data_IF_278733201565
#
_entry.id   IF_278733201565
#
_cell.length_a   1.000
_cell.length_b   1.000
_cell.length_c   1.000
_cell.angle_alpha   90.00
_cell.angle_beta   90.00
_cell.angle_gamma   90.00
#
_symmetry.space_group_name_H-M   'P 1'
#
loop_
_entity.id
_entity.type
_entity.pdbx_description
1 polymer ?
#
# COMPACT_ATOMS: atom_id res chain seq x y z
N UNK A 1 -28.88 -11.06 -31.61
CA UNK A 1 -27.89 -11.20 -30.57
C UNK A 1 -26.42 -11.26 -30.67
N UNK A 2 -26.22 -9.73 -30.27
CA UNK A 2 -24.65 -9.52 -30.29
C UNK A 2 -24.28 -10.22 -29.32
N UNK A 3 -22.86 -10.76 -29.32
CA UNK A 3 -22.39 -11.70 -28.65
C UNK A 3 -21.13 -10.38 -28.09
N UNK A 4 -21.51 -9.96 -26.50
CA UNK A 4 -20.32 -9.05 -25.43
C UNK A 4 -19.22 -9.28 -26.20
N UNK A 5 -18.52 -9.15 -26.61
CA UNK A 5 -17.16 -8.80 -26.74
C UNK A 5 -16.43 -8.65 -25.24
N UNK A 6 -15.96 -9.95 -24.77
CA UNK A 6 -15.28 -9.49 -23.56
C UNK A 6 -14.71 -8.42 -23.17
N UNK A 7 -14.21 -7.55 -22.89
CA UNK A 7 -13.60 -6.17 -22.83
C UNK A 7 -12.37 -7.20 -22.49
N UNK A 8 -11.14 -6.49 -22.85
CA UNK A 8 -10.07 -7.38 -22.17
C UNK A 8 -9.76 -6.58 -20.82
N UNK A 9 -9.39 -7.67 -19.54
CA UNK A 9 -9.54 -7.29 -18.35
C UNK A 9 -8.59 -5.69 -18.61
N UNK A 10 -9.36 -4.27 -17.84
CA UNK A 10 -7.99 -3.38 -18.33
C UNK A 10 -6.96 -3.69 -16.59
N UNK A 11 -6.09 -3.24 -17.09
CA UNK A 11 -5.30 -2.95 -16.45
C UNK A 11 -5.41 -2.28 -15.18
N UNK A 12 -5.55 -2.85 -14.10
CA UNK A 12 -5.82 -2.15 -12.99
C UNK A 12 -4.60 -0.95 -12.10
N UNK A 13 -3.25 -2.04 -11.90
CA UNK A 13 -2.29 -1.57 -11.60
C UNK A 13 -2.21 -0.18 -11.90
N UNK A 14 -1.64 0.92 -10.66
CA UNK A 14 -1.58 2.12 -10.89
C UNK A 14 -2.65 3.43 -10.31
N UNK A 15 -4.09 2.47 -10.59
CA UNK A 15 -5.38 2.83 -10.94
C UNK A 15 -5.88 2.91 -9.43
N UNK A 16 -6.80 4.57 -9.26
CA UNK A 16 -7.67 4.48 -8.12
C UNK A 16 -8.25 3.42 -7.97
N UNK A 17 -8.99 3.50 -6.77
CA UNK A 17 -10.26 2.03 -6.91
C UNK A 17 -11.41 2.74 -5.81
N UNK A 18 -12.38 1.95 -6.14
CA UNK A 18 -13.58 2.07 -5.08
C UNK A 18 -13.91 0.58 -4.51
N UNK A 19 -14.44 0.12 -3.76
CA UNK A 19 -15.81 -0.83 -3.79
C UNK A 19 -15.98 -1.08 -2.58
N UNK A 20 -17.32 -2.03 -2.20
CA UNK A 20 -17.55 -2.50 -1.05
C UNK A 20 -17.33 -3.51 -0.40
N UNK A 21 -16.54 -3.69 0.97
CA UNK A 21 -16.50 -4.29 1.54
C UNK A 21 -17.56 -5.37 2.74
N UNK A 22 -17.97 -6.81 2.91
CA UNK A 22 -19.15 -7.16 3.44
C UNK A 22 -18.29 -8.26 4.45
N UNK A 23 -18.21 -8.23 5.63
CA UNK A 23 -17.73 -9.11 6.27
C UNK A 23 -18.60 -9.95 7.18
N UNK A 24 -19.06 -11.57 6.60
CA UNK A 24 -20.07 -12.21 7.01
C UNK A 24 -21.11 -11.11 6.58
N UNK A 25 -21.96 -11.37 7.95
CA UNK A 25 -23.66 -11.15 8.04
C UNK A 25 -23.46 -9.30 8.21
N UNK A 26 -22.19 -8.39 8.18
CA UNK A 26 -21.95 -7.39 8.71
C UNK A 26 -22.43 -6.52 7.96
N UNK A 27 -22.42 -5.06 8.27
CA UNK A 27 -22.46 -3.76 7.37
C UNK A 27 -21.90 -4.19 5.61
N UNK A 28 -22.09 -3.49 4.85
CA UNK A 28 -21.18 -3.26 3.86
C UNK A 28 -20.53 -1.64 4.25
N UNK A 29 -19.04 -1.58 4.50
CA UNK A 29 -18.22 -0.35 4.48
C UNK A 29 -17.64 -0.09 3.36
N UNK A 30 -17.16 1.36 3.29
CA UNK A 30 -16.99 1.70 1.49
C UNK A 30 -14.93 1.69 1.49
N UNK A 31 -14.78 1.69 0.78
CA UNK A 31 -12.71 1.79 0.73
C UNK A 31 -12.34 1.86 -0.50
N UNK A 32 -11.52 2.86 -0.35
CA UNK A 32 -10.93 3.42 -1.16
C UNK A 32 -9.04 3.23 -1.05
N UNK A 33 -8.61 2.94 -2.39
CA UNK A 33 -7.34 2.92 -2.17
C UNK A 33 -6.47 2.84 -3.86
N UNK A 34 -5.46 2.84 -3.76
CA UNK A 34 -4.43 2.50 -4.76
C UNK A 34 -3.47 0.74 -5.10
N UNK A 35 -4.28 0.61 -6.24
CA UNK A 35 -3.42 -0.63 -7.10
C UNK A 35 -1.80 -0.69 -7.05
N UNK A 36 -1.42 -1.39 -6.26
CA UNK A 36 0.02 -1.21 -6.43
C UNK A 36 0.86 -2.00 -7.26
N UNK A 37 0.04 -3.53 -7.19
CA UNK A 37 1.05 -4.49 -7.73
C UNK A 37 -0.12 -5.45 -8.48
N UNK A 38 0.16 -6.01 -9.44
CA UNK A 38 -0.49 -7.22 -9.53
C UNK A 38 0.68 -8.98 -9.43
N UNK A 39 0.50 -9.52 -8.59
CA UNK A 39 1.17 -10.81 -8.47
C UNK A 39 1.19 -11.58 -9.44
N UNK A 40 2.74 -11.77 -9.93
CA UNK A 40 3.05 -12.67 -11.21
C UNK A 40 3.07 -13.92 -10.73
N UNK A 41 2.63 -14.34 -9.87
CA UNK A 41 2.47 -16.26 -9.84
C UNK A 41 1.32 -16.13 -9.33
N UNK A 42 0.26 -14.85 -8.91
CA UNK A 42 -0.84 -15.20 -8.80
C UNK A 42 -1.83 -13.90 -9.51
N UNK A 43 -1.69 -14.11 -10.50
CA UNK A 43 -2.32 -12.80 -11.33
C UNK A 43 -4.30 -12.37 -11.10
N UNK A 44 -4.55 -13.21 -10.07
CA UNK A 44 -5.67 -13.02 -9.38
C UNK A 44 -5.31 -11.81 -7.93
N UNK A 45 -4.34 -12.28 -7.57
CA UNK A 45 -4.26 -11.15 -6.51
C UNK A 45 -3.30 -9.84 -6.73
N UNK A 46 -3.76 -8.80 -6.23
CA UNK A 46 -3.78 -7.25 -6.33
C UNK A 46 -2.89 -6.66 -5.09
N UNK A 47 -2.10 -5.91 -4.90
CA UNK A 47 -1.76 -5.56 -3.68
C UNK A 47 -2.28 -4.03 -3.83
N UNK A 48 -2.74 -3.41 -2.53
CA UNK A 48 -3.22 -2.73 -2.65
C UNK A 48 -3.39 -2.08 -1.42
N UNK A 49 -2.90 -0.35 -1.77
CA UNK A 49 -2.74 0.44 -0.46
C UNK A 49 -3.98 1.57 -0.58
N UNK A 50 -4.63 0.66 0.62
CA UNK A 50 -6.20 1.88 1.49
C UNK A 50 -5.44 3.16 2.18
N UNK A 51 -6.90 4.14 1.61
CA UNK A 51 -6.65 5.81 2.21
C UNK A 51 -6.71 5.67 3.58
N UNK A 52 -5.70 5.89 4.63
CA UNK A 52 -5.53 5.92 5.97
C UNK A 52 -5.16 4.84 6.24
N UNK A 53 -4.66 4.15 5.75
CA UNK A 53 -3.87 2.53 6.40
C UNK A 53 -2.61 2.51 6.12
N UNK A 54 -1.62 2.23 7.07
CA UNK A 54 -0.39 2.15 6.87
C UNK A 54 -0.13 0.62 5.93
N UNK A 55 -1.10 -0.39 6.36
CA UNK A 55 -0.73 -1.58 5.81
C UNK A 55 -0.64 -2.15 4.30
N UNK A 56 0.23 -2.79 3.42
CA UNK A 56 -0.31 -3.23 2.50
C UNK A 56 -1.22 -4.52 2.35
N UNK A 57 -2.37 -4.48 1.65
CA UNK A 57 -3.24 -5.15 1.47
C UNK A 57 -3.29 -6.60 0.32
N UNK A 58 -3.13 -7.51 -0.07
CA UNK A 58 -3.48 -8.60 -1.16
C UNK A 58 -5.18 -9.27 -0.71
N UNK A 59 -5.56 -8.51 -1.69
CA UNK A 59 -7.00 -9.29 -2.17
C UNK A 59 -6.96 -9.54 -3.58
N UNK A 60 -8.00 -10.83 -3.82
CA UNK A 60 -8.30 -11.52 -5.16
C UNK A 60 -9.70 -10.25 -5.71
N UNK A 61 -9.31 -9.42 -6.04
CA UNK A 61 -10.30 -8.02 -6.24
C UNK A 61 -11.75 -8.68 -7.36
N UNK A 62 -11.21 -9.90 -7.96
CA UNK A 62 -12.20 -9.92 -8.71
C UNK A 62 -13.22 -11.27 -8.39
N UNK A 63 -12.43 -12.30 -7.23
CA UNK A 63 -12.69 -13.54 -7.15
C UNK A 63 -13.27 -13.42 -5.27
N UNK A 64 -12.84 -12.59 -4.74
CA UNK A 64 -12.94 -12.48 -3.80
C UNK A 64 -14.49 -11.51 -3.49
N UNK A 65 -15.92 -12.73 -2.47
CA UNK A 65 -16.82 -12.55 -2.45
C UNK A 65 -17.22 -11.18 -1.62
N UNK A 66 -16.48 -11.28 -0.72
CA UNK A 66 -16.88 -9.86 0.37
C UNK A 66 -16.47 -8.51 -0.46
N UNK A 67 -15.55 -8.62 -1.48
CA UNK A 67 -15.59 -7.35 -2.48
C UNK A 67 -16.69 -6.93 -3.10
N UNK A 68 -17.82 -5.76 -3.42
CA UNK A 68 -18.81 -5.48 -4.09
C UNK A 68 -18.70 -4.32 -4.38
N UNK A 69 -18.99 -4.24 -5.90
CA UNK A 69 -19.30 -3.01 -6.72
C UNK A 69 -17.81 -2.37 -6.99
N UNK A 70 -16.92 -2.83 -7.32
CA UNK A 70 -15.65 -2.77 -7.55
C UNK A 70 -15.76 -1.66 -8.68
N UNK A 71 -14.88 0.01 -8.53
CA UNK A 71 -15.23 0.85 -9.87
C UNK A 71 -13.36 0.86 -9.74
N UNK A 72 -13.01 1.86 -10.56
CA UNK A 72 -12.11 2.42 -11.05
C UNK A 72 -12.13 3.86 -11.25
N UNK A 73 -11.55 4.40 -9.97
CA UNK A 73 -11.84 5.85 -9.97
C UNK A 73 -11.48 6.96 -11.10
N UNK A 74 -11.65 8.08 -11.43
CA UNK A 74 -10.72 8.82 -12.78
C UNK A 74 -9.97 9.26 -12.42
N UNK A 75 -9.53 9.12 -10.94
CA UNK A 75 -8.66 10.28 -9.98
C UNK A 75 -6.74 9.19 -10.50
N UNK A 76 -6.04 9.62 -10.81
CA UNK A 76 -5.05 9.11 -10.89
C UNK A 76 -4.00 9.95 -9.45
N UNK A 77 -3.06 9.03 -9.48
CA UNK A 77 -2.29 8.84 -8.37
C UNK A 77 -1.04 9.85 -8.53
N UNK A 78 -1.35 10.76 -7.67
CA UNK A 78 -0.28 12.10 -8.04
C UNK A 78 1.13 11.44 -7.47
N UNK A 79 2.01 11.38 -8.90
CA UNK A 79 3.10 11.59 -9.21
C UNK A 79 4.04 12.43 -8.23
N UNK A 80 4.58 12.36 -6.99
CA UNK A 80 5.64 13.56 -6.66
C UNK A 80 6.95 13.02 -6.88
N UNK A 81 7.76 14.28 -7.01
CA UNK A 81 9.13 13.83 -7.06
C UNK A 81 9.80 13.41 -5.62
N UNK A 82 10.82 12.27 -5.77
CA UNK A 82 11.43 12.00 -4.57
C UNK A 82 12.40 13.48 -4.26
N UNK A 83 12.60 13.40 -2.96
CA UNK A 83 13.45 14.97 -3.05
C UNK A 83 14.80 14.49 -2.71
N UNK A 84 15.27 13.41 -2.06
CA UNK A 84 16.60 12.46 -2.27
C UNK A 84 16.75 10.98 -2.55
N UNK A 85 17.32 10.75 -3.73
CA UNK A 85 16.94 10.03 -4.93
C UNK A 85 17.84 8.62 -4.26
N UNK A 86 19.33 9.46 -4.07
CA UNK A 86 20.63 8.71 -3.33
C UNK A 86 20.54 8.20 -2.04
N UNK A 87 19.70 8.99 -1.20
CA UNK A 87 19.00 8.66 0.17
C UNK A 87 17.92 7.55 0.16
N UNK A 88 17.18 7.80 -0.84
CA UNK A 88 16.12 6.92 -1.02
C UNK A 88 16.65 5.24 -1.60
N UNK A 89 17.49 5.37 -2.25
CA UNK A 89 18.25 4.02 -2.64
C UNK A 89 19.23 3.31 -1.27
N UNK A 90 20.01 4.27 -0.52
CA UNK A 90 20.92 3.61 0.41
C UNK A 90 20.16 3.23 1.99
N UNK A 91 18.95 3.71 1.37
CA UNK A 91 18.27 2.90 3.21
C UNK A 91 16.90 1.66 2.58
N UNK A 92 17.42 1.28 1.27
CA UNK A 92 16.78 -0.48 0.97
C UNK A 92 17.50 -1.20 1.55
N UNK A 93 17.36 -2.02 2.31
CA UNK A 93 17.51 -3.42 2.70
C UNK A 93 18.33 -2.74 4.09
N UNK A 94 18.31 -1.49 4.54
CA UNK A 94 18.66 -1.49 5.66
C UNK A 94 17.59 -2.26 7.31
N UNK A 95 18.19 -2.14 8.29
CA UNK A 95 17.81 -2.32 9.32
C UNK A 95 17.59 -1.18 9.74
N UNK A 96 15.89 -0.99 10.59
CA UNK A 96 16.15 1.33 11.02
C UNK A 96 15.07 0.86 12.35
N UNK A 97 15.87 1.77 13.10
CA UNK A 97 14.62 2.25 14.39
C UNK A 97 13.12 3.25 13.60
N UNK A 98 12.07 2.84 14.34
CA UNK A 98 10.93 3.74 13.45
C UNK A 98 10.49 4.09 14.66
N UNK A 99 10.32 5.56 14.81
CA UNK A 99 9.65 5.77 16.14
C UNK A 99 8.07 6.31 16.06
N UNK A 100 7.10 5.90 16.88
CA UNK A 100 6.26 6.28 16.52
C UNK A 100 5.23 7.19 17.71
N UNK A 101 4.37 7.81 17.48
CA UNK A 101 3.60 8.68 18.83
C UNK A 101 2.93 7.45 19.11
N UNK A 102 2.41 7.46 20.52
CA UNK A 102 1.17 6.39 21.10
C UNK A 102 0.50 7.69 21.58
N UNK A 103 -0.58 7.15 22.24
CA UNK A 103 -1.93 8.08 22.36
C UNK A 103 -1.85 9.38 23.53
N UNK A 104 -0.54 8.74 24.29
CA UNK A 104 -0.48 9.73 25.62
C UNK A 104 1.03 10.61 25.32
N UNK A 105 1.29 10.42 24.00
CA UNK A 105 2.30 11.31 23.40
C UNK A 105 3.68 10.81 23.58
N UNK A 106 4.12 9.42 24.08
CA UNK A 106 4.87 9.21 24.33
C UNK A 106 5.80 8.79 22.77
N UNK A 107 6.56 8.05 22.35
CA UNK A 107 7.42 7.58 21.45
C UNK A 107 7.92 5.87 21.81
N UNK A 108 7.24 4.80 20.70
CA UNK A 108 7.55 3.75 21.28
C UNK A 108 8.35 3.37 19.61
N UNK A 109 9.59 2.67 19.85
CA UNK A 109 10.66 1.94 18.87
C UNK A 109 10.48 1.23 18.40
N UNK A 110 10.05 0.75 17.03
CA UNK A 110 10.11 -0.49 16.41
C UNK A 110 11.34 -1.08 14.93
N UNK A 111 11.79 -2.00 15.74
CA UNK A 111 13.08 -2.60 14.73
C UNK A 111 12.11 -3.12 13.65
N UNK A 112 12.74 -2.50 12.50
CA UNK A 112 12.39 -3.05 11.01
C UNK A 112 13.26 -3.39 10.25
N UNK A 113 12.92 -3.21 8.92
CA UNK A 113 13.87 -3.89 7.79
C UNK A 113 12.91 -2.78 6.47
N UNK A 114 13.61 -1.78 6.23
CA UNK A 114 13.53 -1.01 4.44
C UNK A 114 13.10 -2.38 3.72
N UNK A 115 12.40 -2.26 2.87
CA UNK A 115 12.42 -3.98 2.08
C UNK A 115 13.10 -3.07 0.57
N UNK A 116 11.86 -2.47 -0.12
CA UNK A 116 11.99 -1.49 -1.17
C UNK A 116 11.20 -0.18 -1.40
N UNK A 117 11.20 0.12 -2.31
CA UNK A 117 10.68 1.67 -2.61
C UNK A 117 9.05 0.81 -3.31
N UNK A 118 8.11 1.74 -2.73
CA UNK A 118 7.21 1.48 -3.59
C UNK A 118 6.71 1.64 -5.54
N UNK A 119 6.25 0.89 -6.17
CA UNK A 119 6.34 1.02 -7.39
C UNK A 119 5.84 1.92 -8.07
N UNK A 120 4.11 2.32 -7.34
CA UNK A 120 3.30 3.56 -8.08
C UNK A 120 3.31 4.66 -7.22
N UNK A 121 3.63 4.73 -5.78
CA UNK A 121 3.48 5.66 -4.99
C UNK A 121 4.82 6.17 -4.69
N UNK A 122 6.41 6.39 -5.48
CA UNK A 122 7.37 6.38 -5.59
C UNK A 122 8.09 7.19 -4.31
N UNK A 123 6.90 8.25 -3.73
CA UNK A 123 7.88 8.69 -2.87
C UNK A 123 7.77 7.72 -1.27
N UNK A 124 6.53 6.32 -1.23
CA UNK A 124 7.25 6.05 -0.37
C UNK A 124 7.80 4.53 -0.24
N UNK A 125 8.23 4.15 0.93
CA UNK A 125 8.54 2.62 0.80
C UNK A 125 8.14 1.47 1.45
N UNK A 126 8.14 0.06 1.42
CA UNK A 126 7.72 -0.95 1.73
C UNK A 126 8.58 -1.24 3.04
N UNK A 127 8.03 -1.19 4.08
CA UNK A 127 8.69 -1.74 5.17
C UNK A 127 8.12 -3.09 5.99
N UNK A 128 8.60 -3.69 7.29
CA UNK A 128 8.06 -4.86 7.88
C UNK A 128 8.65 -4.45 9.16
N UNK A 129 8.06 -5.18 10.01
CA UNK A 129 8.83 -4.85 11.77
C UNK A 129 8.66 -6.21 12.35
N UNK A 130 9.83 -6.14 13.23
CA UNK A 130 10.31 -7.55 14.17
C UNK A 130 8.83 -7.80 14.96
N UNK A 131 8.28 -7.31 15.22
CA UNK A 131 6.75 -7.24 16.17
C UNK A 131 5.80 -7.73 15.48
N UNK A 132 5.93 -7.21 14.51
CA UNK A 132 4.80 -7.28 13.64
C UNK A 132 5.13 -7.55 11.57
N UNK A 133 5.17 -8.72 11.72
CA UNK A 133 5.88 -8.76 10.53
C UNK A 133 5.29 -9.11 9.19
N UNK A 134 4.00 -7.90 9.15
CA UNK A 134 3.27 -7.34 7.66
C UNK A 134 3.79 -6.56 7.00
N UNK A 135 3.05 -6.51 5.85
CA UNK A 135 3.86 -4.98 5.33
C UNK A 135 3.59 -3.81 4.84
N UNK A 136 3.97 -3.20 5.64
CA UNK A 136 3.72 -1.58 5.90
C UNK A 136 4.01 -0.77 4.42
N UNK A 137 3.77 0.14 4.31
CA UNK A 137 4.44 1.45 3.02
C UNK A 137 3.94 2.79 4.13
N UNK A 138 4.83 3.20 4.36
CA UNK A 138 5.49 4.95 4.89
C UNK A 138 6.19 5.68 3.75
N UNK A 139 6.20 6.77 3.92
CA UNK A 139 7.35 8.02 3.40
C UNK A 139 8.73 8.48 3.72
N UNK A 140 9.19 7.50 4.45
CA UNK A 140 10.28 7.42 5.00
C UNK A 140 11.20 8.16 5.01
N UNK A 141 11.19 9.04 3.98
CA UNK A 141 12.10 10.01 3.67
C UNK A 141 12.42 11.24 4.63
N UNK A 142 10.56 11.43 5.01
CA UNK A 142 9.52 12.50 5.61
C UNK A 142 10.19 11.90 7.38
N UNK A 143 9.96 10.93 7.53
CA UNK A 143 9.87 10.51 8.58
C UNK A 143 11.66 10.45 9.39
N UNK A 144 12.77 10.53 8.54
CA UNK A 144 14.17 10.39 8.31
C UNK A 144 14.81 11.81 8.80
N UNK A 145 13.85 12.65 7.62
CA UNK A 145 13.92 14.74 8.26
C UNK A 145 13.51 14.94 9.72
N UNK A 146 12.58 14.11 10.24
CA UNK A 146 11.68 14.66 11.17
C UNK A 146 12.69 14.58 12.52
N UNK A 147 12.96 13.36 12.01
CA UNK A 147 14.10 12.25 13.15
C UNK A 147 13.65 10.82 13.80
N UNK A 148 12.46 10.92 13.22
CA UNK A 148 11.61 9.58 13.62
C UNK A 148 12.13 7.76 13.03
N UNK A 149 13.14 7.98 12.14
CA UNK A 149 13.44 7.01 11.70
C UNK A 149 15.27 7.26 11.66
N UNK A 150 15.81 6.10 11.76
CA UNK A 150 17.14 5.85 12.41
C UNK A 150 17.56 4.39 11.19
N UNK A 151 18.41 5.01 10.43
CA UNK A 151 19.41 3.39 9.93
C UNK A 151 20.29 3.13 10.87
N UNK A 152 20.50 1.38 11.18
CA UNK A 152 21.45 1.11 11.94
C UNK A 152 22.51 0.47 10.84
#
# INVERSE_FOLDING_TARGET
PSKSISQPRRNIVGCRIQHGWKEGSGPITQWKGTVLDQVPVNPSLYLIKYDGFDCVYGLELHKDERVSALEVLPDRVASSRISDAHLADTMIGKAVEHMFETENGSKDEWRGMILARAPIMNTWFYITYEKDPVLYMYQLLDDYKEGDLRIM
#
